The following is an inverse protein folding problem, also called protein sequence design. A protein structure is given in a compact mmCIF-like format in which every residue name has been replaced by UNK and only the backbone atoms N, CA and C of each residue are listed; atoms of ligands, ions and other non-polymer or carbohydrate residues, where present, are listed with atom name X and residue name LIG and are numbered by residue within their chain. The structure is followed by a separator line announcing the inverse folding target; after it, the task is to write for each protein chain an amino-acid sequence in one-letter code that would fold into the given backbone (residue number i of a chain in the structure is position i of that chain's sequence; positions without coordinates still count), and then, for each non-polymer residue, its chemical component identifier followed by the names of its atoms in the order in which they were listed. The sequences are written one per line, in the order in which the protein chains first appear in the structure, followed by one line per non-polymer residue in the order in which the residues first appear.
data_IF_776137701962
#
_entry.id   IF_776137701962
#
_cell.length_a   1.000
_cell.length_b   1.000
_cell.length_c   1.000
_cell.angle_alpha   90.00
_cell.angle_beta   90.00
_cell.angle_gamma   90.00
#
_symmetry.space_group_name_H-M   'P 1'
#
loop_
_entity.id
_entity.type
_entity.pdbx_description
1 polymer ?
#
# COMPACT_ATOMS: atom_id res chain seq x y z
N UNK A 1 -45.56 43.33 -4.87
CA UNK A 1 -44.66 42.47 -4.70
C UNK A 1 -43.98 41.46 -3.61
N UNK A 2 -45.30 40.84 -3.22
CA UNK A 2 -45.46 39.94 -2.04
C UNK A 2 -45.94 38.55 -2.01
N UNK A 3 -46.48 38.22 -3.72
CA UNK A 3 -47.47 36.91 -3.41
C UNK A 3 -46.12 35.66 -4.07
N UNK A 4 -44.50 36.29 -4.34
CA UNK A 4 -43.74 35.36 -4.72
C UNK A 4 -43.24 34.11 -3.63
N UNK A 5 -42.94 34.82 -2.23
CA UNK A 5 -42.60 34.27 -1.53
C UNK A 5 -43.17 33.10 -0.85
N UNK A 6 -44.53 32.58 -0.83
CA UNK A 6 -45.54 31.72 -0.52
C UNK A 6 -45.49 30.40 -1.39
N UNK A 7 -44.71 30.14 -2.18
CA UNK A 7 -44.90 28.93 -2.88
C UNK A 7 -43.38 28.35 -2.48
N UNK A 8 -42.74 28.11 -1.44
CA UNK A 8 -41.35 27.76 -1.56
C UNK A 8 -41.52 26.83 -0.05
N UNK A 9 -42.91 26.52 0.22
CA UNK A 9 -43.37 25.95 1.73
C UNK A 9 -43.99 24.37 1.41
N UNK A 10 -43.56 24.26 0.18
CA UNK A 10 -44.53 22.59 -0.08
C UNK A 10 -43.39 21.82 0.07
N UNK A 11 -44.00 20.74 0.74
CA UNK A 11 -43.64 19.48 0.81
C UNK A 11 -42.12 18.92 1.59
N UNK A 12 -41.33 19.80 2.72
CA UNK A 12 -40.64 18.93 3.44
C UNK A 12 -41.03 17.74 4.11
N UNK A 13 -40.72 16.57 3.65
CA UNK A 13 -40.98 15.58 4.19
C UNK A 13 -39.83 15.45 5.54
N UNK A 14 -39.77 15.13 6.59
CA UNK A 14 -38.58 15.13 7.35
C UNK A 14 -38.85 13.58 7.59
N UNK A 15 -37.44 13.09 7.73
CA UNK A 15 -37.29 11.89 7.98
C UNK A 15 -37.68 11.31 8.86
N UNK A 16 -38.34 10.02 9.58
CA UNK A 16 -38.91 9.06 10.38
C UNK A 16 -37.59 8.54 11.14
N UNK A 17 -38.10 8.66 12.62
CA UNK A 17 -37.17 8.34 13.35
C UNK A 17 -36.70 6.09 13.01
N UNK A 18 -38.15 5.89 12.90
CA UNK A 18 -37.54 4.32 12.52
C UNK A 18 -37.01 4.11 11.17
N UNK A 19 -37.55 5.40 10.09
CA UNK A 19 -36.61 4.84 9.10
C UNK A 19 -34.77 4.93 9.14
N UNK A 20 -34.55 6.09 10.33
CA UNK A 20 -33.30 5.99 10.49
C UNK A 20 -32.73 4.34 11.43
N UNK A 21 -33.82 4.62 11.90
CA UNK A 21 -33.53 3.18 12.75
C UNK A 21 -32.86 2.17 12.12
N UNK A 22 -33.90 1.64 10.94
CA UNK A 22 -33.28 0.32 10.16
C UNK A 22 -32.31 0.76 9.28
N UNK A 23 -32.00 1.90 8.75
CA UNK A 23 -30.97 1.82 8.24
C UNK A 23 -29.70 1.81 9.00
N UNK A 24 -29.46 2.22 9.89
CA UNK A 24 -28.38 2.12 11.35
C UNK A 24 -28.28 1.04 11.57
N UNK A 25 -29.20 -0.35 11.86
CA UNK A 25 -29.22 -1.76 12.44
C UNK A 25 -28.71 -2.08 11.25
N UNK A 26 -29.17 -2.31 9.70
CA UNK A 26 -28.24 -2.47 8.69
C UNK A 26 -27.17 -2.29 8.13
N UNK A 27 -26.67 -1.04 8.26
CA UNK A 27 -25.53 -0.49 8.41
C UNK A 27 -24.35 -1.48 9.53
N UNK A 28 -25.18 -1.21 10.15
CA UNK A 28 -24.24 -2.08 11.58
C UNK A 28 -24.09 -3.17 11.33
N UNK A 29 -25.09 -4.49 10.96
CA UNK A 29 -24.99 -5.50 10.26
C UNK A 29 -24.10 -5.68 9.46
N UNK A 30 -23.58 -4.97 8.35
CA UNK A 30 -22.91 -4.49 6.65
C UNK A 30 -21.08 -4.29 7.62
N UNK A 31 -21.53 -3.26 8.39
CA UNK A 31 -19.98 -3.04 9.25
C UNK A 31 -19.13 -3.93 9.97
N UNK A 32 -20.28 -5.29 10.48
CA UNK A 32 -19.79 -6.18 11.55
C UNK A 32 -18.74 -6.84 10.48
N UNK A 33 -19.50 -7.41 9.32
CA UNK A 33 -18.73 -7.79 7.91
C UNK A 33 -17.78 -7.52 7.42
N UNK A 34 -17.84 -6.26 7.50
CA UNK A 34 -17.02 -6.00 6.16
C UNK A 34 -15.58 -5.52 6.74
N UNK A 35 -15.65 -4.88 7.96
CA UNK A 35 -14.62 -4.20 8.72
C UNK A 35 -13.47 -5.24 9.22
N UNK A 36 -13.35 -6.22 9.25
CA UNK A 36 -12.85 -7.23 9.47
C UNK A 36 -11.99 -8.20 8.28
N UNK A 37 -12.80 -7.92 7.41
CA UNK A 37 -12.55 -8.35 6.12
C UNK A 37 -11.57 -7.52 5.70
N UNK A 38 -12.08 -6.01 5.19
CA UNK A 38 -11.04 -5.01 4.80
C UNK A 38 -9.54 -5.29 5.69
N UNK A 39 -9.77 -5.18 6.54
CA UNK A 39 -8.12 -5.40 7.38
C UNK A 39 -7.28 -6.19 7.07
N UNK A 40 -8.51 -7.45 6.90
CA UNK A 40 -7.43 -8.83 6.19
C UNK A 40 -6.39 -8.64 5.02
N UNK A 41 -7.45 -7.73 4.37
CA UNK A 41 -7.53 -7.80 2.92
C UNK A 41 -5.78 -6.60 2.69
N UNK A 42 -6.13 -5.82 3.34
CA UNK A 42 -5.28 -4.56 3.46
C UNK A 42 -4.13 -5.34 3.66
N UNK A 43 -3.47 -6.05 5.17
CA UNK A 43 -2.80 -6.75 5.55
C UNK A 43 -1.87 -8.03 4.28
N UNK A 44 -3.18 -8.96 3.80
CA UNK A 44 -2.65 -9.77 2.68
C UNK A 44 -1.87 -9.05 2.15
N UNK A 45 -2.49 -7.74 0.99
CA UNK A 45 -1.96 -7.00 -0.17
C UNK A 45 -0.37 -6.32 0.38
N UNK A 46 -0.37 -6.09 1.68
CA UNK A 46 1.12 -5.41 2.62
C UNK A 46 2.34 -6.72 1.90
N UNK A 47 1.71 -7.55 3.13
CA UNK A 47 2.61 -9.05 2.68
C UNK A 47 2.75 -9.33 1.38
N UNK A 48 1.90 -9.50 0.17
CA UNK A 48 2.42 -9.83 -0.96
C UNK A 48 3.12 -8.43 -2.13
N UNK A 49 3.02 -7.55 -1.66
CA UNK A 49 3.65 -6.15 -2.34
C UNK A 49 5.18 -6.49 -1.45
N UNK A 50 5.25 -6.61 -0.65
CA UNK A 50 6.65 -6.69 0.33
C UNK A 50 7.63 -7.81 -0.11
N UNK A 51 6.65 -9.36 -0.64
CA UNK A 51 7.52 -10.42 -1.36
C UNK A 51 8.00 -9.88 -3.00
N UNK A 52 7.18 -9.29 -3.69
CA UNK A 52 6.74 -8.64 -4.73
C UNK A 52 8.19 -7.79 -4.78
N UNK A 53 8.44 -6.91 -3.96
CA UNK A 53 9.90 -6.09 -4.09
C UNK A 53 11.11 -6.48 -3.32
N UNK A 54 11.09 -7.78 -2.26
CA UNK A 54 12.23 -8.47 -2.14
C UNK A 54 12.35 -9.02 -3.53
N UNK A 55 11.91 -9.80 -4.61
CA UNK A 55 12.03 -10.26 -5.61
C UNK A 55 12.42 -9.65 -6.30
N UNK A 56 12.04 -8.94 -6.62
CA UNK A 56 12.43 -7.52 -7.65
C UNK A 56 13.87 -7.24 -7.23
N UNK A 57 14.49 -6.50 -6.17
CA UNK A 57 15.50 -6.18 -5.46
C UNK A 57 16.96 -7.11 -5.65
N UNK A 58 16.21 -8.83 -5.43
CA UNK A 58 17.17 -9.90 -5.50
C UNK A 58 17.34 -9.98 -7.50
N UNK A 59 16.74 -10.17 -8.58
CA UNK A 59 16.83 -9.89 -9.52
C UNK A 59 17.60 -8.92 -9.91
N UNK A 60 17.75 -7.33 -9.51
CA UNK A 60 18.58 -6.91 -9.62
C UNK A 60 20.14 -6.41 -8.86
N UNK A 61 20.07 -7.29 -7.85
CA UNK A 61 21.45 -8.24 -7.19
C UNK A 61 22.05 -8.81 -8.30
N UNK A 62 21.25 -9.90 -8.69
CA UNK A 62 21.52 -11.12 -9.53
C UNK A 62 22.00 -10.48 -11.08
N UNK A 63 21.29 -9.84 -11.73
CA UNK A 63 21.45 -9.01 -13.01
C UNK A 63 22.69 -8.32 -13.19
N UNK A 64 23.08 -7.37 -11.95
CA UNK A 64 24.16 -6.50 -11.93
C UNK A 64 25.45 -7.80 -11.41
N UNK A 65 25.39 -8.93 -10.34
CA UNK A 65 26.04 -9.97 -10.33
C UNK A 65 26.65 -10.24 -11.84
N UNK A 66 25.47 -10.81 -12.89
CA UNK A 66 25.45 -11.53 -14.30
C UNK A 66 26.50 -10.95 -15.11
N UNK A 67 26.15 -9.49 -15.11
CA UNK A 67 26.87 -8.37 -15.88
C UNK A 67 27.75 -8.14 -15.89
N UNK A 68 28.36 -8.39 -14.23
CA UNK A 68 29.78 -7.74 -14.33
C UNK A 68 30.88 -8.80 -14.24
N UNK A 69 30.33 -10.02 -14.42
CA UNK A 69 30.98 -11.54 -14.07
C UNK A 69 31.61 -11.82 -12.61
N UNK A 70 30.61 -11.17 -11.94
CA UNK A 70 31.32 -11.20 -9.99
C UNK A 70 30.05 -11.73 -8.93
N UNK A 71 30.59 -12.77 -7.92
CA UNK A 71 30.23 -13.12 -7.34
C UNK A 71 29.81 -12.06 -6.15
N UNK A 72 30.01 -11.04 -6.24
CA UNK A 72 30.15 -10.16 -4.80
C UNK A 72 29.54 -8.47 -5.15
N UNK A 73 28.80 -7.80 -4.33
CA UNK A 73 28.30 -6.47 -4.85
C UNK A 73 30.02 -5.95 -4.57
N UNK A 74 30.05 -4.66 -4.90
CA UNK A 74 31.30 -3.52 -4.44
C UNK A 74 31.32 -3.27 -3.04
N UNK A 75 30.18 -3.02 -2.33
CA UNK A 75 29.63 -2.64 -0.94
C UNK A 75 28.30 -3.54 -0.87
N UNK A 76 28.20 -3.65 0.48
CA UNK A 76 27.37 -4.38 1.67
C UNK A 76 26.25 -2.82 1.38
N UNK A 77 24.79 -2.89 0.85
CA UNK A 77 23.63 -2.01 1.11
C UNK A 77 23.04 -2.18 2.30
N UNK A 78 23.69 -1.27 3.55
CA UNK A 78 22.79 -1.16 4.70
C UNK A 78 21.39 -1.12 4.51
N UNK A 79 20.73 -1.56 5.85
CA UNK A 79 19.26 -1.05 5.58
C UNK A 79 18.84 0.35 4.91
N UNK A 80 17.86 -0.02 3.85
CA UNK A 80 17.53 1.51 3.15
C UNK A 80 16.51 1.13 2.23
N UNK A 81 15.53 2.35 2.28
CA UNK A 81 14.42 2.16 0.94
C UNK A 81 14.92 2.97 -0.19
N UNK A 82 15.97 3.28 -0.30
CA UNK A 82 16.44 4.04 -1.60
C UNK A 82 17.77 3.77 -2.16
N UNK A 83 18.01 3.15 -3.38
CA UNK A 83 19.00 2.29 -3.83
C UNK A 83 19.58 3.42 -4.57
N UNK A 84 19.46 4.75 -4.50
CA UNK A 84 20.08 5.75 -5.66
C UNK A 84 21.77 6.04 -5.23
N UNK A 85 22.26 5.63 -6.33
CA UNK A 85 23.84 5.77 -5.96
C UNK A 85 24.27 4.81 -5.86
N UNK A 86 23.47 3.48 -5.68
CA UNK A 86 24.21 2.27 -5.42
C UNK A 86 24.47 1.16 -6.88
N UNK A 87 25.25 0.30 -6.53
CA UNK A 87 25.89 -0.51 -8.12
C UNK A 87 24.68 -0.76 -8.55
N UNK A 88 23.63 -1.35 -7.66
CA UNK A 88 22.33 -2.35 -8.44
C UNK A 88 21.42 -1.01 -8.64
N UNK A 89 21.22 0.39 -8.38
CA UNK A 89 20.61 1.40 -9.23
C UNK A 89 20.40 1.40 -10.65
N UNK A 90 20.73 0.70 -11.64
CA UNK A 90 20.61 0.95 -12.75
C UNK A 90 19.85 -0.22 -13.47
N UNK A 91 19.79 -1.40 -12.51
CA UNK A 91 18.83 -2.46 -12.38
C UNK A 91 17.60 -2.49 -12.20
N UNK A 92 17.11 -0.97 -11.25
CA UNK A 92 15.79 -1.11 -10.55
C UNK A 92 15.00 0.32 -11.14
N UNK A 93 13.61 -0.49 -12.03
CA UNK A 93 12.79 0.69 -12.58
C UNK A 93 12.79 1.66 -11.32
N UNK A 94 12.22 1.51 -9.87
CA UNK A 94 11.87 1.86 -8.98
C UNK A 94 12.89 2.17 -7.88
N UNK A 95 13.74 3.18 -8.15
CA UNK A 95 15.11 3.63 -6.86
C UNK A 95 14.55 3.76 -5.44
N UNK A 96 13.40 3.70 -5.40
CA UNK A 96 12.62 4.26 -3.67
C UNK A 96 11.30 2.99 -3.29
N UNK A 97 11.91 2.23 -2.55
CA UNK A 97 10.46 1.26 -2.43
C UNK A 97 10.00 1.87 -1.05
N UNK A 98 8.59 0.76 -0.52
CA UNK A 98 7.71 1.16 0.53
C UNK A 98 8.09 0.30 1.26
N UNK A 99 9.31 -0.50 1.75
CA UNK A 99 9.76 -1.22 2.40
C UNK A 99 11.23 -0.84 2.37
N UNK A 100 12.01 -1.37 3.38
CA UNK A 100 13.56 -1.39 3.76
C UNK A 100 14.50 -2.36 3.47
N UNK A 101 15.48 -2.28 2.96
CA UNK A 101 16.26 -3.97 2.61
C UNK A 101 17.78 -3.63 2.99
N UNK A 102 18.10 -4.12 3.17
CA UNK A 102 19.36 -5.03 3.58
C UNK A 102 20.51 -5.78 2.31
N UNK A 103 21.51 -5.68 1.82
CA UNK A 103 21.98 -6.53 1.17
C UNK A 103 23.49 -6.36 1.62
N UNK A 104 23.80 -7.67 1.45
CA UNK A 104 25.14 -8.17 1.39
C UNK A 104 26.07 -8.10 0.48
N UNK A 105 27.49 -8.37 1.18
CA UNK A 105 28.23 -8.14 -0.57
C UNK A 105 28.01 -9.41 -1.08
N UNK A 106 27.74 -10.55 -0.85
CA UNK A 106 27.69 -11.57 -1.08
C UNK A 106 26.15 -12.02 -2.13
N UNK A 107 25.25 -10.96 -2.14
CA UNK A 107 24.16 -10.56 -2.88
C UNK A 107 23.05 -11.28 -2.34
N UNK A 108 22.56 -12.09 -0.62
CA UNK A 108 21.45 -11.67 -0.28
C UNK A 108 20.47 -10.98 0.25
N UNK A 109 19.89 -10.55 0.11
CA UNK A 109 18.89 -9.47 0.16
C UNK A 109 18.44 -10.16 1.52
N UNK A 110 17.99 -8.96 2.27
CA UNK A 110 17.66 -9.10 4.08
C UNK A 110 16.44 -8.02 4.06
N UNK A 111 14.86 -8.69 4.22
CA UNK A 111 14.03 -7.24 4.30
C UNK A 111 13.86 -7.34 5.68
N UNK A 112 13.10 -5.72 6.17
CA UNK A 112 13.02 -5.50 7.54
C UNK A 112 12.35 -4.53 7.37
N UNK A 113 10.64 -4.79 7.97
CA UNK A 113 9.44 -3.80 8.29
C UNK A 113 10.28 -2.81 9.19
N UNK A 114 10.49 -1.36 8.85
CA UNK A 114 10.70 -0.65 9.18
C UNK A 114 12.28 -0.74 9.98
#
# INVERSE_FOLDING_TARGET
MYNFMKKLRKHQKGFTLIELLVVVAILGVLAAVVVPNVAKFIGSGKTEAMATELHTIQLAVTAYMADNTTDTLPTAIAKTNSFSGTAIAPYLVTLTTEFYYAITTAGVVTQTES
#
